data_IF_785426637600
#
_entry.id   IF_785426637600
#
_cell.length_a   1.000
_cell.length_b   1.000
_cell.length_c   1.000
_cell.angle_alpha   90.00
_cell.angle_beta   90.00
_cell.angle_gamma   90.00
#
_symmetry.space_group_name_H-M   'P 1'
#
loop_
_entity.id
_entity.type
_entity.pdbx_description
1 polymer ?
#
# COMPACT_ATOMS: atom_id res chain seq x y z
N UNK A 1 -21.00 -6.69 4.29
CA UNK A 1 -20.54 -7.11 5.02
C UNK A 1 -18.55 -6.97 5.73
N UNK A 2 -18.06 -6.18 5.00
CA UNK A 2 -16.80 -5.87 4.79
C UNK A 2 -16.59 -4.76 5.39
N UNK A 3 -17.42 -3.64 5.46
CA UNK A 3 -17.18 -2.26 6.04
C UNK A 3 -18.01 -2.33 7.66
N UNK A 4 -18.74 -3.26 7.52
CA UNK A 4 -19.07 -3.30 9.50
C UNK A 4 -17.88 -3.73 10.23
N UNK A 5 -17.50 -5.37 9.31
CA UNK A 5 -15.70 -5.38 10.15
C UNK A 5 -14.65 -4.50 10.27
N UNK A 6 -14.61 -3.28 9.78
CA UNK A 6 -13.51 -2.45 9.43
C UNK A 6 -14.63 -1.25 10.63
N UNK A 7 -15.65 -1.22 10.68
CA UNK A 7 -16.19 -0.09 11.46
C UNK A 7 -16.17 -0.60 12.87
N UNK A 8 -16.06 -1.83 12.89
CA UNK A 8 -16.68 -2.70 14.52
C UNK A 8 -14.78 -2.91 14.57
N UNK A 9 -13.37 -3.08 14.07
CA UNK A 9 -12.37 -3.08 14.21
C UNK A 9 -11.44 -1.20 14.86
N UNK A 10 -12.17 -0.65 14.00
CA UNK A 10 -11.66 0.91 13.97
C UNK A 10 -11.97 1.30 15.35
N UNK A 11 -13.86 0.61 16.12
CA UNK A 11 -14.22 1.46 17.44
C UNK A 11 -13.62 0.43 18.48
N UNK A 12 -13.59 -0.87 18.29
CA UNK A 12 -13.08 -1.86 19.45
C UNK A 12 -11.48 -2.30 19.56
N UNK A 13 -11.16 -1.48 18.50
CA UNK A 13 -9.56 -2.26 18.50
C UNK A 13 -9.71 -3.82 18.18
N UNK A 14 -10.66 -4.64 17.85
CA UNK A 14 -10.56 -5.92 17.65
C UNK A 14 -10.50 -6.04 16.27
N UNK A 15 -9.36 -7.18 15.21
CA UNK A 15 -10.09 -7.80 14.60
C UNK A 15 -10.58 -9.28 14.48
N UNK A 16 -11.81 -8.86 13.89
CA UNK A 16 -12.73 -9.98 13.59
C UNK A 16 -12.08 -11.59 12.96
N UNK A 17 -11.49 -11.21 12.23
CA UNK A 17 -11.45 -11.93 10.90
C UNK A 17 -10.02 -12.86 11.74
N UNK A 18 -8.81 -12.10 12.11
CA UNK A 18 -8.00 -12.41 12.46
C UNK A 18 -8.28 -13.46 13.65
N UNK A 19 -9.22 -13.24 14.64
CA UNK A 19 -9.30 -13.73 15.80
C UNK A 19 -10.63 -15.33 15.31
N UNK A 20 -11.54 -14.89 14.45
CA UNK A 20 -12.05 -16.32 13.89
C UNK A 20 -11.14 -17.42 13.07
N UNK A 21 -10.00 -16.86 12.35
CA UNK A 21 -8.86 -17.46 11.71
C UNK A 21 -8.43 -18.26 12.80
N UNK A 22 -7.70 -17.68 14.18
CA UNK A 22 -7.38 -18.12 15.55
C UNK A 22 -7.89 -19.33 15.62
N UNK A 23 -9.35 -19.09 15.98
CA UNK A 23 -10.13 -19.87 17.12
C UNK A 23 -10.48 -21.41 15.68
N UNK A 24 -10.19 -21.12 14.26
CA UNK A 24 -10.98 -22.05 13.84
C UNK A 24 -9.73 -22.86 13.49
N UNK A 25 -8.39 -22.29 13.31
CA UNK A 25 -6.95 -23.17 13.08
C UNK A 25 -7.03 -23.94 14.50
N UNK A 26 -6.72 -23.15 15.96
CA UNK A 26 -6.63 -23.55 17.05
C UNK A 26 -7.51 -25.04 17.17
N UNK A 27 -9.02 -25.06 16.60
CA UNK A 27 -9.71 -26.01 16.85
C UNK A 27 -9.18 -26.87 16.03
N UNK A 28 -8.40 -27.00 14.85
CA UNK A 28 -8.17 -27.69 14.18
C UNK A 28 -7.43 -28.89 14.41
N UNK A 29 -6.52 -27.54 14.89
CA UNK A 29 -5.13 -28.39 15.38
C UNK A 29 -5.21 -29.05 16.61
N UNK A 30 -6.54 -29.09 17.60
CA UNK A 30 -6.70 -29.89 18.50
C UNK A 30 -7.38 -30.98 18.28
N UNK A 31 -8.00 -31.12 16.94
CA UNK A 31 -9.10 -31.90 16.44
C UNK A 31 -8.10 -32.70 16.02
N UNK A 32 -7.58 -32.57 15.09
CA UNK A 32 -6.62 -33.70 14.56
C UNK A 32 -5.42 -33.99 15.46
N UNK A 33 -4.90 -33.42 16.99
CA UNK A 33 -4.14 -33.77 17.23
C UNK A 33 -2.37 -33.37 17.03
N UNK A 34 -2.64 -32.52 16.47
CA UNK A 34 -1.18 -31.89 16.11
C UNK A 34 -0.38 -31.21 16.96
N UNK A 35 0.92 -31.55 17.15
CA UNK A 35 1.79 -31.50 18.37
C UNK A 35 1.72 -29.40 18.58
N UNK A 36 2.21 -29.18 17.16
CA UNK A 36 2.11 -27.39 16.99
C UNK A 36 3.73 -27.01 17.29
N UNK A 37 4.45 -28.33 17.54
CA UNK A 37 5.94 -28.08 17.70
C UNK A 37 6.69 -27.69 16.90
N UNK A 38 6.79 -27.56 15.85
CA UNK A 38 7.24 -27.92 14.39
C UNK A 38 6.22 -27.17 13.43
N UNK A 39 7.06 -26.02 13.02
CA UNK A 39 6.24 -24.85 12.17
C UNK A 39 6.95 -24.90 10.61
N UNK A 40 6.67 -24.34 9.41
CA UNK A 40 7.42 -23.90 8.15
C UNK A 40 6.70 -22.35 7.86
N UNK A 41 7.86 -21.66 7.62
CA UNK A 41 6.78 -20.07 6.64
C UNK A 41 7.70 -19.82 5.67
N UNK A 42 6.83 -18.86 4.50
CA UNK A 42 7.36 -18.46 3.39
C UNK A 42 6.41 -17.35 3.39
N UNK A 43 7.46 -16.31 2.38
CA UNK A 43 7.16 -15.20 2.47
C UNK A 43 6.61 -15.32 0.78
N UNK A 44 5.17 -14.94 0.36
CA UNK A 44 4.93 -14.32 -1.05
C UNK A 44 4.74 -12.95 -1.26
N UNK A 45 5.03 -12.28 -2.43
CA UNK A 45 5.08 -11.17 -3.07
C UNK A 45 3.21 -11.01 -3.68
N UNK A 46 2.38 -9.99 -3.10
CA UNK A 46 0.94 -10.44 -3.59
C UNK A 46 0.40 -8.79 -4.37
N UNK A 47 0.17 -9.17 -5.67
CA UNK A 47 -0.57 -7.65 -6.60
C UNK A 47 -1.39 -7.07 -6.18
N UNK A 48 -1.59 -5.79 -6.02
CA UNK A 48 -2.57 -5.29 -5.39
C UNK A 48 -3.08 -5.03 -6.56
N UNK A 49 -5.04 -5.03 -6.80
CA UNK A 49 -5.50 -5.51 -7.33
C UNK A 49 -6.24 -4.09 -8.37
N UNK A 50 -5.12 -3.38 -8.40
CA UNK A 50 -5.07 -1.65 -8.92
C UNK A 50 -4.26 -1.32 -10.66
N UNK A 51 -5.16 -1.00 -11.13
CA UNK A 51 -4.00 -0.79 -12.18
C UNK A 51 -2.66 0.47 -12.15
N UNK A 52 -1.91 -0.15 -12.80
CA UNK A 52 -0.40 0.36 -13.09
C UNK A 52 -0.87 1.71 -13.77
N UNK A 53 0.03 2.70 -13.25
CA UNK A 53 -0.17 3.74 -13.39
C UNK A 53 1.35 4.43 -13.90
N UNK A 54 1.52 5.35 -14.93
CA UNK A 54 2.67 6.06 -15.16
C UNK A 54 2.62 7.35 -14.57
N UNK A 55 3.36 7.57 -14.40
CA UNK A 55 4.10 9.10 -13.57
C UNK A 55 3.19 10.21 -13.34
N UNK A 56 2.72 10.43 -14.76
CA UNK A 56 2.10 11.33 -15.01
C UNK A 56 0.49 11.45 -14.72
N UNK A 57 -0.32 10.04 -14.80
CA UNK A 57 -1.60 9.59 -14.28
C UNK A 57 -1.44 9.64 -12.74
N UNK A 58 -0.33 9.05 -12.09
CA UNK A 58 -0.41 9.01 -10.82
C UNK A 58 -0.52 10.39 -10.29
N UNK A 59 0.35 11.61 -10.56
CA UNK A 59 0.08 12.57 -10.51
C UNK A 59 -1.04 13.22 -10.23
N UNK A 60 -1.91 13.05 -11.72
CA UNK A 60 -3.79 13.65 -11.88
C UNK A 60 -3.92 13.37 -11.34
N UNK A 61 -3.76 11.75 -11.21
CA UNK A 61 -5.18 11.22 -10.55
C UNK A 61 -5.38 11.53 -8.95
N UNK A 62 -4.15 11.69 -8.41
CA UNK A 62 -4.52 12.06 -6.57
C UNK A 62 -4.66 13.67 -6.62
N UNK A 63 -3.86 14.19 -7.90
CA UNK A 63 -4.45 15.63 -7.48
C UNK A 63 -6.30 15.58 -7.67
N UNK A 64 -6.76 15.08 -9.33
CA UNK A 64 -8.23 15.12 -9.30
C UNK A 64 -8.56 14.44 -8.50
N UNK A 65 -8.75 13.40 -7.33
CA UNK A 65 -9.19 12.74 -5.97
C UNK A 65 -9.04 13.88 -4.80
N UNK A 66 -8.21 14.66 -4.14
CA UNK A 66 -8.05 16.14 -3.88
C UNK A 66 -8.94 17.07 -3.99
N UNK A 67 -8.94 17.75 -5.52
CA UNK A 67 -9.76 18.58 -5.93
C UNK A 67 -11.40 18.56 -6.05
N UNK A 68 -11.95 17.11 -6.03
CA UNK A 68 -12.91 16.41 -5.54
C UNK A 68 -13.94 17.12 -4.28
N UNK A 69 -12.64 16.62 -3.14
CA UNK A 69 -12.77 17.15 -1.63
C UNK A 69 -12.97 18.90 -1.39
N UNK A 70 -12.80 19.89 -2.63
CA UNK A 70 -12.25 21.16 -2.44
C UNK A 70 -13.70 21.93 -2.97
N UNK A 71 -13.88 23.14 -2.38
CA UNK A 71 -15.11 23.75 -2.84
C UNK A 71 -13.91 24.70 -3.68
N UNK A 72 -14.50 24.82 -4.79
CA UNK A 72 -13.85 25.53 -6.06
C UNK A 72 -14.26 26.73 -6.13
N UNK A 73 -15.02 27.58 -5.26
CA UNK A 73 -15.48 28.86 -5.45
C UNK A 73 -14.35 28.94 -4.21
N UNK A 74 -13.91 28.90 -3.69
CA UNK A 74 -12.29 29.41 -2.30
C UNK A 74 -11.60 29.41 -3.08
N UNK A 75 -11.37 29.12 -4.74
CA UNK A 75 -10.33 29.45 -5.53
C UNK A 75 -10.19 30.93 -6.13
N UNK A 76 -8.91 31.44 -6.51
CA UNK A 76 -9.45 32.57 -7.84
C UNK A 76 -9.73 31.86 -8.59
N UNK A 77 -10.23 32.71 -9.78
CA UNK A 77 -11.00 32.38 -10.99
C UNK A 77 -9.86 31.89 -12.04
N UNK A 78 -8.65 32.26 -11.71
CA UNK A 78 -7.34 31.36 -12.63
C UNK A 78 -7.51 30.16 -11.96
N UNK A 79 -7.02 29.64 -10.58
CA UNK A 79 -7.37 28.61 -10.01
C UNK A 79 -8.43 27.51 -10.25
N UNK A 80 -9.76 27.86 -10.27
CA UNK A 80 -10.73 27.26 -10.82
C UNK A 80 -10.77 26.79 -11.98
N UNK A 81 -10.12 27.63 -13.22
CA UNK A 81 -9.93 27.29 -14.37
C UNK A 81 -9.24 26.15 -14.90
N UNK A 82 -8.03 26.28 -14.32
CA UNK A 82 -7.04 25.35 -14.34
C UNK A 82 -7.82 23.83 -13.12
N UNK A 83 -8.20 24.12 -11.97
CA UNK A 83 -8.85 22.91 -11.72
C UNK A 83 -10.00 22.38 -12.24
N UNK A 84 -10.83 23.13 -13.19
CA UNK A 84 -11.67 22.54 -13.80
C UNK A 84 -11.49 21.64 -14.95
N UNK A 85 -10.18 22.24 -15.57
CA UNK A 85 -9.64 21.31 -16.96
C UNK A 85 -8.87 20.16 -16.47
N UNK A 86 -7.92 20.11 -15.66
CA UNK A 86 -7.52 18.79 -14.56
C UNK A 86 -8.95 17.96 -14.23
N UNK A 87 -9.61 18.49 -14.00
CA UNK A 87 -11.26 17.81 -13.59
C UNK A 87 -11.48 16.63 -15.01
N UNK A 88 -11.57 17.43 -15.80
CA UNK A 88 -12.04 17.11 -17.62
C UNK A 88 -10.93 16.13 -17.93
N UNK A 89 -9.52 16.24 -18.00
CA UNK A 89 -8.95 15.85 -18.40
C UNK A 89 -8.90 14.14 -18.00
N UNK A 90 -8.82 13.15 -19.31
CA UNK A 90 -8.34 12.09 -19.34
C UNK A 90 -6.81 11.80 -19.27
N UNK A 91 -6.15 11.71 -18.51
CA UNK A 91 -4.56 11.30 -17.90
C UNK A 91 -4.41 10.40 -19.04
N UNK A 92 -4.91 9.26 -19.23
CA UNK A 92 -4.64 8.57 -19.87
C UNK A 92 -4.08 8.94 -21.74
N UNK A 93 -4.78 9.38 -21.79
CA UNK A 93 -4.74 9.96 -23.56
C UNK A 93 -4.09 11.01 -23.44
N UNK A 94 -3.79 12.12 -22.25
CA UNK A 94 -2.46 12.97 -22.01
C UNK A 94 -1.50 12.01 -22.33
N UNK A 95 -1.09 11.14 -21.89
CA UNK A 95 0.10 10.56 -21.98
C UNK A 95 0.44 9.85 -23.11
N UNK A 96 -0.37 9.18 -23.49
CA UNK A 96 0.01 8.86 -24.93
C UNK A 96 -0.24 9.53 -26.42
N UNK A 97 -0.52 10.85 -26.20
CA UNK A 97 -0.18 11.92 -27.45
C UNK A 97 0.48 12.11 -26.91
N UNK A 98 1.40 12.90 -25.34
CA UNK A 98 2.52 13.17 -25.89
C UNK A 98 4.01 12.96 -25.70
N UNK A 99 4.49 13.82 -26.34
CA UNK A 99 5.74 13.35 -26.79
C UNK A 99 7.09 13.92 -25.45
N UNK A 100 8.27 13.29 -25.20
CA UNK A 100 8.80 13.30 -23.86
C UNK A 100 8.94 14.98 -22.98
N UNK A 101 9.03 15.73 -24.21
CA UNK A 101 9.25 17.15 -23.95
C UNK A 101 7.94 17.96 -23.48
N UNK A 102 6.78 17.25 -23.93
CA UNK A 102 5.42 17.88 -23.92
C UNK A 102 5.33 17.04 -22.52
N UNK A 103 5.47 16.07 -22.37
CA UNK A 103 5.25 15.23 -20.74
C UNK A 103 6.03 16.08 -20.03
N UNK A 104 7.21 16.25 -19.99
CA UNK A 104 8.08 16.86 -18.59
C UNK A 104 7.45 18.54 -18.51
N UNK A 105 7.07 19.32 -19.53
CA UNK A 105 6.73 20.58 -19.56
C UNK A 105 5.04 20.00 -18.38
N UNK A 106 4.14 19.34 -18.77
CA UNK A 106 2.92 18.79 -18.12
C UNK A 106 3.05 18.67 -16.71
N UNK A 107 4.49 17.93 -16.74
CA UNK A 107 4.40 17.69 -15.41
C UNK A 107 4.85 18.53 -13.95
N UNK A 108 5.60 19.24 -14.93
CA UNK A 108 6.02 20.92 -14.92
C UNK A 108 4.67 21.77 -13.77
N UNK A 109 4.27 21.59 -14.69
CA UNK A 109 3.10 22.29 -14.94
C UNK A 109 1.88 22.38 -13.98
N UNK A 110 1.86 20.64 -13.48
CA UNK A 110 0.70 20.27 -12.45
C UNK A 110 1.44 19.89 -11.43
N UNK A 111 2.92 19.93 -11.22
CA UNK A 111 3.70 20.08 -10.08
C UNK A 111 3.40 21.41 -9.41
N UNK A 112 3.21 22.37 -9.97
CA UNK A 112 3.26 23.79 -9.57
C UNK A 112 2.11 24.25 -9.00
N UNK A 113 0.61 23.95 -9.82
CA UNK A 113 -0.31 23.80 -9.49
C UNK A 113 -0.59 23.17 -8.23
N UNK A 114 0.10 22.26 -8.15
CA UNK A 114 -0.29 20.86 -6.67
C UNK A 114 0.20 22.06 -5.66
N UNK A 115 1.67 22.54 -5.51
CA UNK A 115 1.82 23.40 -4.53
C UNK A 115 1.12 24.59 -4.40
N UNK A 116 0.49 25.18 -5.32
CA UNK A 116 -0.49 26.17 -5.05
C UNK A 116 -1.64 26.10 -4.25
N UNK A 117 -2.08 24.90 -4.60
CA UNK A 117 -3.76 23.70 -4.09
C UNK A 117 -2.86 23.50 -2.55
N UNK A 118 -1.52 23.14 -2.00
CA UNK A 118 -1.24 22.58 -0.70
C UNK A 118 -1.35 23.85 -0.19
N UNK A 119 -0.92 25.32 -0.60
CA UNK A 119 -0.65 26.51 -0.14
C UNK A 119 -1.93 27.08 0.42
N UNK A 120 -2.96 26.57 -0.59
CA UNK A 120 -4.36 27.34 -0.44
C UNK A 120 -5.07 26.99 0.37
N UNK A 121 -5.83 24.92 0.58
CA UNK A 121 -6.43 24.77 1.62
C UNK A 121 -5.50 24.21 2.79
N UNK A 122 -6.21 24.16 3.70
CA UNK A 122 -5.72 23.85 5.29
C UNK A 122 -4.98 21.92 5.10
N UNK A 123 -4.75 21.46 5.74
CA UNK A 123 -4.02 20.33 6.16
C UNK A 123 -5.25 19.36 7.16
N UNK A 124 -6.36 19.73 6.85
CA UNK A 124 -7.90 19.14 7.33
C UNK A 124 -8.38 17.84 6.90
N UNK A 125 -8.05 17.15 5.53
CA UNK A 125 -8.35 16.05 4.94
C UNK A 125 -7.49 14.81 4.84
N UNK A 126 -7.85 13.64 4.98
CA UNK A 126 -7.47 12.73 4.43
C UNK A 126 -6.48 12.79 2.56
N UNK A 127 -7.44 13.09 1.90
CA UNK A 127 -6.77 13.81 0.47
C UNK A 127 -6.16 14.60 0.43
N UNK A 128 -6.28 15.53 1.00
CA UNK A 128 -4.61 16.60 1.56
C UNK A 128 -3.86 16.01 2.00
N UNK A 129 -3.72 14.89 2.66
CA UNK A 129 -2.38 14.92 2.90
C UNK A 129 -1.95 13.62 2.17
N UNK A 130 -2.50 12.95 1.22
CA UNK A 130 -1.89 11.71 0.17
C UNK A 130 -1.27 12.66 -0.63
N UNK A 131 -2.04 14.45 -1.19
CA UNK A 131 -1.89 15.00 -1.64
C UNK A 131 -0.24 15.95 -1.47
N UNK A 132 -0.18 16.29 -0.51
CA UNK A 132 1.18 16.15 0.14
C UNK A 132 2.22 15.13 0.18
N UNK A 133 1.72 13.95 0.74
CA UNK A 133 2.59 13.32 0.51
C UNK A 133 3.06 12.50 -0.68
N UNK A 134 2.13 13.03 -2.14
CA UNK A 134 2.86 12.64 -3.16
C UNK A 134 3.83 13.57 -3.69
N UNK A 135 3.58 14.78 -3.67
CA UNK A 135 4.38 16.07 -3.96
C UNK A 135 5.98 16.36 -3.21
N UNK A 136 6.09 15.65 -2.18
CA UNK A 136 7.10 15.49 -0.95
C UNK A 136 7.88 14.22 -1.68
N UNK A 137 7.21 13.33 -2.11
CA UNK A 137 7.48 11.98 -2.74
C UNK A 137 8.29 12.33 -4.21
N UNK A 138 7.40 12.90 -5.05
CA UNK A 138 7.65 13.33 -6.55
C UNK A 138 8.37 14.41 -6.37
N UNK A 139 8.34 15.87 -6.14
CA UNK A 139 8.81 16.76 -6.46
C UNK A 139 9.59 17.24 -5.20
N UNK A 140 10.92 18.77 -6.01
CA UNK A 140 11.44 19.14 -5.03
C UNK A 140 10.97 20.87 -4.88
N UNK A 141 10.95 21.74 -4.49
CA UNK A 141 11.02 22.84 -4.20
C UNK A 141 12.37 23.75 -4.31
N UNK A 142 12.55 24.23 -6.08
CA UNK A 142 13.76 25.37 -6.23
C UNK A 142 13.07 26.24 -6.92
N UNK A 143 14.19 27.45 -6.27
CA UNK A 143 13.51 29.03 -6.34
C UNK A 143 12.34 29.18 -6.70
N UNK A 144 11.06 28.76 -5.45
CA UNK A 144 9.16 28.48 -5.35
C UNK A 144 8.76 27.82 -6.95
N UNK A 145 9.60 27.16 -7.05
CA UNK A 145 8.91 26.37 -8.53
C UNK A 145 8.88 25.01 -8.13
N UNK A 146 7.73 24.24 -8.10
CA UNK A 146 8.06 22.31 -8.36
C UNK A 146 9.04 22.21 -9.22
N UNK A 147 9.74 21.64 -8.93
CA UNK A 147 11.01 20.79 -9.85
C UNK A 147 10.77 19.16 -9.77
N UNK A 148 10.63 18.53 -10.60
CA UNK A 148 10.26 16.99 -10.26
C UNK A 148 11.51 16.52 -9.90
N UNK A 149 11.63 15.21 -8.94
CA UNK A 149 12.74 14.45 -8.61
C UNK A 149 12.96 13.53 -9.83
N UNK A 150 14.36 13.30 -9.84
CA UNK A 150 15.15 11.70 -10.98
C UNK A 150 14.00 10.87 -10.38
N UNK A 151 13.76 9.85 -11.27
CA UNK A 151 13.00 8.56 -10.88
C UNK A 151 13.60 7.56 -10.18
N UNK A 152 15.24 7.89 -10.16
CA UNK A 152 16.36 7.11 -8.90
C UNK A 152 15.86 7.81 -7.39
N UNK A 153 15.67 9.28 -7.39
CA UNK A 153 15.55 9.74 -6.61
C UNK A 153 14.23 9.36 -5.61
N UNK A 154 13.06 9.06 -6.17
CA UNK A 154 11.92 7.97 -5.83
C UNK A 154 12.10 7.01 -5.38
N UNK A 155 11.49 6.72 -3.77
CA UNK A 155 11.93 5.19 -3.31
C UNK A 155 11.03 4.47 -3.53
N UNK A 156 11.31 3.08 -3.41
CA UNK A 156 10.02 1.91 -3.69
C UNK A 156 8.65 2.25 -2.35
N UNK A 157 8.76 2.62 -1.73
CA UNK A 157 7.89 2.86 -0.61
C UNK A 157 6.74 4.09 -0.62
N UNK A 158 7.18 4.65 -2.28
CA UNK A 158 6.35 5.93 -2.35
C UNK A 158 5.22 5.82 -3.06
N UNK A 159 3.99 6.07 -2.95
CA UNK A 159 2.76 5.89 -3.89
C UNK A 159 2.95 5.62 -5.00
N UNK A 160 2.23 4.62 -5.19
CA UNK A 160 2.35 3.32 -6.03
C UNK A 160 0.47 4.27 -6.65
N UNK A 161 -0.12 3.94 -6.14
CA UNK A 161 -1.65 4.54 -6.61
C UNK A 161 -2.67 5.13 -5.79
N UNK A 162 -3.01 6.18 -6.07
CA UNK A 162 -3.91 7.04 -4.96
C UNK A 162 -5.33 5.86 -4.31
N UNK A 163 -5.95 4.89 -5.12
CA UNK A 163 -7.26 4.18 -4.46
C UNK A 163 -6.31 2.88 -3.65
N UNK A 164 -5.03 2.86 -3.54
CA UNK A 164 -4.47 2.42 -2.29
C UNK A 164 -2.77 2.68 -1.85
N UNK A 165 -3.03 3.73 -1.09
CA UNK A 165 -1.94 3.91 -0.68
C UNK A 165 -0.70 3.38 -0.09
N UNK A 166 -1.23 2.36 0.67
CA UNK A 166 -0.54 1.43 1.35
C UNK A 166 0.45 0.50 0.34
N UNK A 167 -0.43 0.01 -0.96
CA UNK A 167 0.42 -0.44 -1.89
C UNK A 167 2.20 -0.08 -2.06
N UNK A 168 3.02 -0.69 -2.44
CA UNK A 168 4.56 -0.30 -2.49
C UNK A 168 4.87 -1.08 -3.29
N UNK A 169 6.20 -1.03 -3.99
CA UNK A 169 6.72 -1.17 -5.13
C UNK A 169 7.84 -1.91 -4.95
N UNK A 170 7.83 -3.59 -5.45
CA UNK A 170 9.18 -4.74 -5.13
C UNK A 170 8.99 -5.32 -6.24
N UNK A 171 10.93 -5.10 -6.91
CA UNK A 171 11.18 -5.95 -7.93
C UNK A 171 12.21 -7.11 -6.99
N UNK A 172 11.63 -8.54 -7.44
CA UNK A 172 11.85 -9.86 -7.15
C UNK A 172 12.19 -10.89 -8.00
N UNK A 173 13.53 -11.46 -8.66
CA UNK A 173 13.48 -12.49 -9.52
C UNK A 173 12.87 -11.82 -10.78
N UNK A 174 13.25 -11.25 -11.21
CA UNK A 174 12.18 -10.68 -12.78
C UNK A 174 10.76 -9.93 -12.59
N UNK A 175 10.25 -10.12 -11.58
CA UNK A 175 8.45 -10.02 -11.00
C UNK A 175 8.85 -8.55 -10.68
N UNK A 176 8.03 -7.98 -11.15
CA UNK A 176 7.85 -6.59 -10.81
C UNK A 176 6.17 -6.25 -9.84
N UNK A 177 6.43 -6.41 -9.02
CA UNK A 177 4.64 -6.07 -7.83
C UNK A 177 4.32 -5.23 -7.24
N UNK A 178 3.67 -4.25 -7.47
CA UNK A 178 2.74 -3.00 -6.91
C UNK A 178 1.48 -3.69 -6.06
N UNK A 179 2.16 -3.56 -4.31
CA UNK A 179 1.60 -4.86 -3.50
C UNK A 179 1.57 -4.50 -2.66
N UNK A 180 1.59 -5.92 -1.68
CA UNK A 180 2.19 -6.47 -0.78
C UNK A 180 3.09 -7.42 -0.64
N UNK A 181 3.48 -7.73 0.54
CA UNK A 181 3.81 -9.40 1.01
C UNK A 181 2.92 -10.02 2.10
N UNK A 182 2.98 -11.45 1.61
CA UNK A 182 1.91 -11.58 2.74
C UNK A 182 3.25 -13.27 3.36
N UNK A 183 3.21 -13.38 4.69
CA UNK A 183 4.01 -14.14 5.05
C UNK A 183 2.99 -15.14 5.30
N UNK A 184 2.98 -16.67 5.33
CA UNK A 184 2.58 -17.61 5.57
C UNK A 184 2.83 -18.60 6.48
N UNK A 185 2.33 -19.35 7.55
CA UNK A 185 3.29 -19.97 8.65
C UNK A 185 2.00 -20.89 8.87
N UNK A 186 2.57 -22.18 8.69
CA UNK A 186 1.56 -23.54 9.31
C UNK A 186 2.51 -24.56 9.95
N UNK A 187 2.13 -25.59 10.07
CA UNK A 187 2.53 -27.08 11.34
C UNK A 187 2.46 -27.66 10.42
N UNK A 188 4.12 -28.26 10.65
CA UNK A 188 4.69 -29.40 10.06
C UNK A 188 4.53 -30.55 11.02
N UNK A 189 3.69 -31.70 10.74
CA UNK A 189 4.04 -33.09 11.15
C UNK A 189 3.67 -34.12 10.00
N UNK A 190 4.67 -35.60 10.49
CA UNK A 190 4.59 -36.28 9.91
C UNK A 190 3.32 -37.06 10.11
N UNK A 191 2.64 -37.60 8.86
CA UNK A 191 1.26 -38.01 8.62
C UNK A 191 0.24 -37.12 8.97
N UNK A 192 0.03 -35.91 9.40
CA UNK A 192 -0.75 -35.34 9.64
C UNK A 192 -1.00 -34.25 8.33
N UNK A 193 -2.39 -33.42 8.44
CA UNK A 193 -2.45 -32.12 7.63
C UNK A 193 -1.68 -31.21 8.11
N UNK A 194 -1.25 -30.14 6.91
CA UNK A 194 -0.67 -28.80 7.67
C UNK A 194 -1.96 -27.83 8.31
N UNK A 195 -1.74 -27.71 8.96
CA UNK A 195 -2.55 -26.29 9.30
C UNK A 195 -1.63 -25.04 9.32
N UNK A 196 -2.71 -23.93 8.59
CA UNK A 196 -2.01 -22.54 8.48
C UNK A 196 -2.67 -21.78 10.09
N UNK A 197 -1.10 -21.39 10.79
CA UNK A 197 -1.37 -20.99 12.18
C UNK A 197 -1.22 -19.90 11.92
N UNK A 198 -0.25 -18.99 10.94
CA UNK A 198 -0.48 -17.39 11.15
C UNK A 198 -0.25 -17.21 9.58
N UNK A 199 -0.76 -15.82 9.66
CA UNK A 199 -1.14 -15.02 7.88
C UNK A 199 -0.97 -13.61 8.60
N UNK A 200 0.42 -12.70 7.72
CA UNK A 200 0.43 -11.65 8.14
C UNK A 200 0.77 -10.75 6.69
N UNK A 201 0.37 -9.71 6.77
CA UNK A 201 0.84 -9.26 5.25
C UNK A 201 1.15 -7.95 5.40
N UNK A 202 2.22 -7.09 5.00
CA UNK A 202 2.69 -5.92 5.17
C UNK A 202 2.55 -5.24 3.51
N UNK A 203 3.56 -4.31 3.38
CA UNK A 203 3.68 -3.71 2.14
C UNK A 203 4.84 -4.19 1.28
N UNK A 204 5.01 -4.32 0.56
CA UNK A 204 5.76 -4.92 -0.57
C UNK A 204 6.71 -4.57 -0.29
N UNK A 205 7.62 -3.87 0.17
CA UNK A 205 9.02 -3.44 0.59
C UNK A 205 9.80 -4.07 2.34
N UNK A 206 8.66 -4.33 2.62
CA UNK A 206 8.75 -5.30 4.06
C UNK A 206 9.94 -6.21 4.36
N UNK A 207 10.66 -6.07 4.67
CA UNK A 207 11.86 -7.10 4.86
C UNK A 207 11.09 -8.88 5.33
N UNK A 208 11.78 -9.76 5.01
CA UNK A 208 10.89 -10.95 4.90
C UNK A 208 11.06 -11.62 6.09
N UNK A 209 12.60 -11.05 6.74
CA UNK A 209 13.30 -11.55 8.28
C UNK A 209 12.19 -11.05 9.47
N UNK A 210 11.35 -9.91 9.17
CA UNK A 210 10.71 -8.97 10.10
C UNK A 210 9.65 -9.84 10.78
N UNK A 211 9.00 -11.05 9.51
CA UNK A 211 8.03 -11.65 10.03
C UNK A 211 8.15 -12.60 11.07
N UNK A 212 9.65 -12.95 11.78
CA UNK A 212 9.86 -14.43 12.29
C UNK A 212 9.42 -14.04 13.41
N UNK A 213 9.57 -13.14 14.15
CA UNK A 213 9.02 -12.92 15.55
C UNK A 213 7.23 -13.07 15.65
N UNK A 214 6.76 -12.42 14.86
CA UNK A 214 4.68 -12.25 15.25
C UNK A 214 4.37 -13.87 14.61
N UNK A 215 5.12 -14.20 13.47
CA UNK A 215 4.75 -15.18 12.62
C UNK A 215 4.87 -16.28 13.85
N UNK A 216 6.09 -16.42 14.56
CA UNK A 216 6.03 -17.86 16.13
C UNK A 216 4.86 -17.54 16.90
N UNK A 217 5.16 -16.43 17.66
CA UNK A 217 4.20 -16.05 18.49
C UNK A 217 2.71 -16.19 18.31
N UNK A 218 2.37 -15.81 17.35
CA UNK A 218 0.78 -16.26 16.44
C UNK A 218 0.89 -17.71 16.52
N UNK A 219 1.83 -18.75 16.04
CA UNK A 219 1.64 -19.87 15.85
C UNK A 219 1.44 -20.40 16.80
N UNK A 220 2.54 -20.22 18.35
CA UNK A 220 2.47 -20.63 19.39
C UNK A 220 1.01 -20.70 20.18
N UNK A 221 0.15 -19.06 20.02
CA UNK A 221 -1.11 -18.65 20.78
C UNK A 221 -1.72 -19.91 19.68
N UNK A 222 -1.90 -19.83 18.40
CA UNK A 222 -2.93 -20.61 17.89
C UNK A 222 -2.87 -22.48 18.27
N UNK A 223 -1.64 -22.89 18.51
CA UNK A 223 -1.10 -24.41 18.89
C UNK A 223 -1.31 -24.82 20.21
N UNK A 224 -1.19 -23.77 21.25
CA UNK A 224 -1.18 -23.54 22.58
C UNK A 224 0.47 -24.47 22.73
N UNK A 225 1.25 -24.28 22.31
CA UNK A 225 2.46 -25.06 22.20
C UNK A 225 4.05 -24.35 21.83
N UNK A 226 4.69 -24.33 22.65
CA UNK A 226 6.16 -23.66 22.36
C UNK A 226 6.76 -24.67 21.03
N UNK A 227 7.32 -23.19 20.09
CA UNK A 227 7.79 -23.77 18.83
C UNK A 227 9.07 -24.44 19.08
N UNK A 228 9.53 -25.68 18.68
CA UNK A 228 10.71 -25.69 19.23
C UNK A 228 11.89 -26.13 17.87
N UNK A 229 10.86 -26.15 16.59
CA UNK A 229 12.04 -26.08 15.02
C UNK A 229 10.75 -25.23 14.06
N UNK A 230 12.05 -24.44 13.14
CA UNK A 230 10.99 -23.52 12.43
C UNK A 230 12.00 -23.66 10.49
N UNK A 231 11.08 -24.58 10.34
CA UNK A 231 11.78 -24.49 8.45
C UNK A 231 11.50 -22.73 8.04
N UNK A 232 12.29 -22.29 7.53
CA UNK A 232 12.40 -21.21 6.40
C UNK A 232 12.85 -20.76 5.38
N UNK A 233 13.09 -20.39 4.36
CA UNK A 233 14.05 -20.28 3.49
C UNK A 233 15.19 -19.02 3.85
N UNK A 234 16.65 -18.78 3.51
CA UNK A 234 17.63 -18.56 3.47
C UNK A 234 17.54 -16.86 3.59
N UNK A 235 16.16 -16.12 3.76
CA UNK A 235 15.87 -14.67 3.61
C UNK A 235 15.11 -14.35 5.05
N UNK A 236 15.50 -15.10 6.08
CA UNK A 236 14.77 -15.13 7.39
C UNK A 236 16.10 -15.03 8.51
#
# INVERSE_FOLDING_TARGET
FRRRICEYQERTGIDLMQLCFEQLAGKHVHLLKISGKCVRMDSKLIGSNIARQSRYELIHTTLVKFLKTCTLSDLSPEQEERAKEYLKEDSSKTVYRSDSDTLQSNLARIGNFIMEMLATFPATSPAHDLLQRLFDEQYAVKDGKAVLRDKKEVKADSLQNPNDPDATYRAKNDQKVQGYVTNITETVEEGKPNIITSVLVETAVFADCHFLQEAVENSERVTDSTIEDLYADGAY
#
